data_IF_312033216918
#
_entry.id   IF_312033216918
#
_cell.length_a   1.000
_cell.length_b   1.000
_cell.length_c   1.000
_cell.angle_alpha   90.00
_cell.angle_beta   90.00
_cell.angle_gamma   90.00
#
_symmetry.space_group_name_H-M   'P 1'
#
loop_
_entity.id
_entity.type
_entity.pdbx_description
1 polymer ?
#
# COMPACT_ATOMS: atom_id res chain seq x y z
N UNK A 1 17.28 -12.07 4.84
CA UNK A 1 15.29 -12.05 5.26
C UNK A 1 15.51 -13.61 4.77
N UNK A 2 15.00 -14.41 5.25
CA UNK A 2 14.54 -15.81 4.89
C UNK A 2 13.08 -15.75 4.88
N UNK A 3 12.21 -16.26 3.52
CA UNK A 3 11.25 -16.41 3.65
C UNK A 3 10.11 -16.90 4.26
N UNK A 4 9.14 -16.41 5.18
CA UNK A 4 8.36 -17.53 6.18
C UNK A 4 6.59 -17.18 5.86
N UNK A 5 6.65 -18.61 5.71
CA UNK A 5 4.86 -19.12 5.47
C UNK A 5 3.65 -18.63 6.66
N UNK A 6 2.93 -17.60 6.56
CA UNK A 6 1.91 -17.12 7.49
C UNK A 6 0.31 -18.49 7.43
N UNK A 7 -0.04 -17.89 8.33
CA UNK A 7 -1.64 -18.58 8.46
C UNK A 7 -2.49 -17.60 7.88
N UNK A 8 -3.54 -18.21 7.12
CA UNK A 8 -4.61 -17.16 6.80
C UNK A 8 -4.92 -16.02 7.00
N UNK A 9 -5.31 -16.84 9.10
CA UNK A 9 -5.57 -15.72 10.43
C UNK A 9 -4.72 -14.39 10.46
N UNK A 10 -3.60 -15.08 9.77
CA UNK A 10 -2.44 -13.62 10.08
C UNK A 10 -3.16 -12.25 9.00
N UNK A 11 -3.77 -12.41 8.68
CA UNK A 11 -4.22 -11.24 7.44
C UNK A 11 -5.00 -10.34 8.22
N UNK A 12 -5.78 -10.85 9.17
CA UNK A 12 -6.90 -10.13 9.90
C UNK A 12 -5.71 -9.85 11.51
N UNK A 13 -4.72 -9.85 11.96
CA UNK A 13 -3.61 -9.81 12.71
C UNK A 13 -3.29 -8.36 12.04
N UNK A 14 -2.52 -8.48 10.95
CA UNK A 14 -1.92 -7.12 10.21
C UNK A 14 -3.29 -5.57 10.38
N UNK A 15 -4.41 -6.20 10.00
CA UNK A 15 -5.95 -5.33 9.70
C UNK A 15 -5.81 -4.76 11.16
N UNK A 16 -5.92 -5.04 12.41
CA UNK A 16 -6.03 -5.04 13.55
C UNK A 16 -4.79 -4.54 14.27
N UNK A 17 -3.00 -4.72 13.80
CA UNK A 17 -2.41 -4.27 13.89
C UNK A 17 -2.31 -2.94 13.39
N UNK A 18 -2.83 -2.60 12.65
CA UNK A 18 -2.55 -1.27 11.58
C UNK A 18 -3.65 -0.21 12.58
N UNK A 19 -4.69 -0.75 12.69
CA UNK A 19 -5.92 -0.06 13.22
C UNK A 19 -5.31 0.61 14.51
N UNK A 20 -4.56 -0.37 15.40
CA UNK A 20 -3.92 -0.29 16.67
C UNK A 20 -3.04 0.96 16.84
N UNK A 21 -1.88 0.77 15.88
CA UNK A 21 -0.82 1.20 15.72
C UNK A 21 -1.38 3.29 15.10
N UNK A 22 -2.13 2.92 14.06
CA UNK A 22 -2.65 4.29 13.58
C UNK A 22 -3.84 5.08 14.92
N UNK A 23 -4.59 4.45 15.49
CA UNK A 23 -5.16 5.05 16.77
C UNK A 23 -4.18 5.40 17.97
N UNK A 24 -2.67 5.16 17.98
CA UNK A 24 -1.75 5.47 18.97
C UNK A 24 -1.50 7.13 18.68
N UNK A 25 -1.76 7.24 17.30
CA UNK A 25 -1.32 8.21 16.55
C UNK A 25 -1.66 9.21 15.36
N UNK A 26 -3.33 8.73 15.65
CA UNK A 26 -4.05 9.25 14.33
C UNK A 26 -4.13 10.57 13.75
N UNK A 27 -3.77 11.69 14.37
CA UNK A 27 -3.25 12.88 14.09
C UNK A 27 -2.42 13.28 12.92
N UNK A 28 -0.89 12.47 13.44
CA UNK A 28 0.00 12.22 12.72
C UNK A 28 0.04 11.48 11.50
N UNK A 29 -0.83 10.33 11.55
CA UNK A 29 -0.97 9.63 10.13
C UNK A 29 -2.07 10.10 9.33
N UNK A 30 -2.87 10.40 9.89
CA UNK A 30 -3.53 11.97 9.10
C UNK A 30 -3.25 12.71 8.03
N UNK A 31 -2.05 13.04 8.75
CA UNK A 31 -1.45 14.64 8.76
C UNK A 31 -0.34 14.02 7.65
N UNK A 32 0.15 13.02 7.72
CA UNK A 32 1.12 12.29 6.95
C UNK A 32 0.72 12.15 5.36
N UNK A 33 -0.24 11.63 5.68
CA UNK A 33 -1.33 11.21 4.52
C UNK A 33 -1.74 11.97 3.43
N UNK A 34 -2.17 13.43 4.12
CA UNK A 34 -2.64 14.92 3.84
C UNK A 34 -1.25 15.49 3.50
N UNK A 35 -0.16 15.21 3.52
CA UNK A 35 1.02 16.16 3.11
C UNK A 35 1.67 14.98 1.85
N UNK A 36 0.72 13.77 1.90
CA UNK A 36 1.03 12.89 0.55
C UNK A 36 0.08 13.33 -0.67
N UNK A 37 -0.96 13.44 -0.12
CA UNK A 37 -2.19 13.72 -0.98
C UNK A 37 -2.00 15.35 -1.63
N UNK A 38 -1.70 16.43 -0.33
CA UNK A 38 -1.29 17.72 -1.05
C UNK A 38 -0.65 17.71 -1.80
N UNK A 39 0.86 17.20 -2.04
CA UNK A 39 2.21 17.07 -2.83
C UNK A 39 1.72 16.18 -4.11
N UNK A 40 0.58 15.29 -4.49
CA UNK A 40 0.06 14.49 -5.33
C UNK A 40 -0.69 15.88 -6.10
N UNK A 41 -1.70 16.24 -5.57
CA UNK A 41 -2.23 17.21 -6.35
C UNK A 41 -1.41 18.54 -7.27
N UNK A 42 -0.62 19.07 -6.15
CA UNK A 42 0.77 19.88 -6.59
C UNK A 42 1.41 19.62 -7.71
N UNK A 43 2.06 18.07 -7.89
CA UNK A 43 2.46 17.13 -8.68
C UNK A 43 1.51 17.35 -10.37
N UNK A 44 0.60 16.78 -9.92
CA UNK A 44 -0.75 16.41 -10.73
C UNK A 44 -0.43 17.85 -11.40
N UNK A 45 -0.74 18.93 -11.52
CA UNK A 45 -0.71 20.37 -11.69
C UNK A 45 0.38 20.56 -12.85
N UNK A 46 1.47 19.71 -12.84
CA UNK A 46 2.25 19.68 -14.14
C UNK A 46 1.89 18.98 -15.01
N UNK A 47 1.98 19.02 -16.46
CA UNK A 47 1.19 18.34 -17.73
C UNK A 47 2.34 17.21 -17.79
N UNK A 48 1.77 16.03 -18.35
CA UNK A 48 2.31 14.61 -18.55
C UNK A 48 3.52 14.17 -17.62
N UNK A 49 4.08 15.27 -17.16
CA UNK A 49 5.24 14.54 -15.85
C UNK A 49 4.56 14.45 -14.50
N UNK A 50 3.81 15.34 -14.11
CA UNK A 50 3.11 15.09 -12.92
C UNK A 50 2.75 14.18 -12.63
N UNK A 51 1.65 13.42 -13.02
CA UNK A 51 1.11 11.97 -13.29
C UNK A 51 2.46 10.76 -13.09
N UNK A 52 3.44 11.20 -13.82
CA UNK A 52 4.12 10.03 -13.40
C UNK A 52 4.86 10.24 -12.03
N UNK A 53 4.90 11.18 -11.94
CA UNK A 53 6.16 11.90 -10.01
C UNK A 53 5.39 10.94 -9.31
N UNK A 54 3.80 11.13 -9.51
CA UNK A 54 2.91 10.67 -8.23
C UNK A 54 2.69 9.09 -7.93
N UNK A 55 2.67 8.85 -9.70
CA UNK A 55 2.70 6.96 -9.70
C UNK A 55 4.87 6.29 -9.17
N UNK A 56 5.87 7.43 -9.41
CA UNK A 56 6.94 7.17 -9.28
C UNK A 56 7.04 6.99 -7.76
N UNK A 57 5.99 7.95 -7.06
CA UNK A 57 6.21 8.24 -5.41
C UNK A 57 5.67 7.18 -4.79
N UNK A 58 4.64 6.98 -5.05
CA UNK A 58 3.85 5.50 -4.53
C UNK A 58 4.72 4.80 -3.59
N UNK A 59 5.70 4.01 -4.47
CA UNK A 59 5.95 3.08 -3.40
C UNK A 59 7.02 3.50 -2.40
N UNK A 60 7.58 4.81 -2.42
CA UNK A 60 8.41 5.35 -1.70
C UNK A 60 7.64 5.97 -0.17
N UNK A 61 6.38 6.41 -0.86
CA UNK A 61 4.94 6.88 0.41
C UNK A 61 5.18 5.39 1.00
N UNK A 62 4.38 4.47 0.35
CA UNK A 62 4.38 3.00 1.25
C UNK A 62 5.49 2.86 2.08
N UNK A 63 6.79 2.96 1.79
CA UNK A 63 8.05 3.18 2.86
C UNK A 63 8.21 3.88 3.83
N UNK A 64 7.93 5.37 3.75
CA UNK A 64 7.45 6.26 4.82
C UNK A 64 6.47 6.11 5.82
N UNK A 65 5.29 5.77 5.16
CA UNK A 65 4.51 5.21 6.30
C UNK A 65 5.02 3.85 7.26
N UNK A 66 5.55 2.55 7.05
CA UNK A 66 6.55 1.62 7.53
C UNK A 66 7.42 2.26 8.44
N UNK A 67 8.62 2.89 7.81
CA UNK A 67 8.98 3.46 8.81
C UNK A 67 8.04 4.80 9.72
N UNK A 68 7.13 5.27 9.66
CA UNK A 68 6.65 5.74 10.62
C UNK A 68 5.98 4.64 11.54
N UNK A 69 5.04 3.57 11.13
CA UNK A 69 4.68 2.41 11.87
C UNK A 69 6.19 2.23 12.89
N UNK A 70 7.13 1.83 12.54
CA UNK A 70 8.26 1.05 13.46
C UNK A 70 8.27 2.14 14.35
N UNK A 71 8.65 3.41 14.07
CA UNK A 71 8.66 4.52 15.34
C UNK A 71 7.92 4.80 16.30
N UNK A 72 6.16 4.32 15.99
CA UNK A 72 5.50 4.24 16.65
C UNK A 72 5.75 2.99 17.64
N UNK A 73 5.54 2.01 16.86
CA UNK A 73 6.19 0.84 18.07
C UNK A 73 7.34 0.88 18.59
N UNK A 74 8.16 1.85 18.49
CA UNK A 74 9.19 1.93 19.65
C UNK A 74 8.73 3.07 20.83
N UNK A 75 7.89 3.36 20.65
CA UNK A 75 7.17 4.56 21.56
C UNK A 75 7.12 6.09 21.41
N UNK A 76 8.49 6.10 19.85
CA UNK A 76 8.92 7.73 19.41
C UNK A 76 7.14 8.30 18.63
N UNK A 77 7.43 9.53 18.78
CA UNK A 77 6.46 10.27 17.55
C UNK A 77 7.92 10.49 16.42
N UNK A 78 6.67 10.77 15.32
CA UNK A 78 7.65 10.74 14.29
C UNK A 78 7.11 12.49 13.64
N UNK A 79 7.79 12.79 12.38
CA UNK A 79 7.40 13.75 11.91
C UNK A 79 7.47 13.88 10.34
N UNK A 80 6.55 14.67 10.23
CA UNK A 80 6.46 14.36 8.24
C UNK A 80 8.15 14.36 7.17
N UNK A 81 8.82 14.67 8.02
CA UNK A 81 10.18 14.32 7.59
C UNK A 81 10.47 12.41 7.41
N UNK A 82 9.97 12.17 7.98
CA UNK A 82 9.88 10.51 7.55
C UNK A 82 9.58 9.93 6.74
N UNK A 83 9.32 10.32 5.63
CA UNK A 83 9.50 10.10 4.42
C UNK A 83 10.68 10.46 3.74
N UNK A 84 11.43 11.34 3.96
CA UNK A 84 12.44 11.77 3.60
C UNK A 84 13.95 10.66 4.39
N UNK A 85 13.31 9.91 5.07
CA UNK A 85 14.71 9.45 6.23
C UNK A 85 15.30 8.51 5.07
N UNK A 86 14.64 7.45 4.68
CA UNK A 86 15.32 6.39 3.41
C UNK A 86 16.42 6.96 3.04
N UNK A 87 16.56 8.64 2.28
CA UNK A 87 17.31 9.51 1.66
C UNK A 87 18.75 9.61 2.57
N UNK A 88 18.30 9.48 3.87
CA UNK A 88 19.52 10.59 3.88
C UNK A 88 20.86 9.47 4.57
N UNK A 89 21.68 9.79 4.87
CA UNK A 89 23.31 9.41 4.95
C UNK A 89 23.55 9.04 3.91
N UNK A 90 25.13 8.53 4.06
CA UNK A 90 25.88 8.27 3.30
C UNK A 90 25.59 6.86 2.43
N UNK A 91 24.99 5.42 3.27
CA UNK A 91 24.56 4.58 3.22
C UNK A 91 23.46 4.06 2.70
N UNK A 92 22.62 5.63 2.01
CA UNK A 92 21.07 5.15 2.26
C UNK A 92 21.06 4.75 0.32
N UNK A 93 20.51 3.64 -0.36
CA UNK A 93 20.01 3.05 -1.35
C UNK A 93 19.28 4.00 -2.37
N UNK A 94 19.81 5.36 -2.02
CA UNK A 94 18.73 6.65 -3.03
C UNK A 94 18.76 5.65 -4.49
N UNK A 95 19.82 5.38 -5.14
CA UNK A 95 19.95 4.99 -6.44
C UNK A 95 19.32 3.54 -6.42
N UNK A 96 19.03 2.98 -6.05
CA UNK A 96 18.52 1.75 -6.36
C UNK A 96 16.53 2.11 -5.64
N UNK A 97 16.33 2.81 -4.74
CA UNK A 97 15.24 3.08 -4.97
C UNK A 97 14.65 3.88 -5.93
N UNK A 98 15.26 5.07 -6.15
CA UNK A 98 15.13 5.38 -7.61
C UNK A 98 15.06 4.47 -9.11
N UNK A 99 15.46 3.77 -9.02
CA UNK A 99 15.49 2.72 -9.96
C UNK A 99 13.82 1.63 -9.38
N UNK A 100 13.64 1.59 -8.37
CA UNK A 100 12.67 1.00 -8.25
C UNK A 100 11.42 2.14 -8.54
N UNK A 101 11.21 2.95 -8.20
CA UNK A 101 10.72 4.27 -8.33
C UNK A 101 10.30 4.22 -9.72
N UNK A 102 10.99 4.10 -11.15
CA UNK A 102 11.29 4.35 -12.19
C UNK A 102 10.72 2.83 -12.79
N UNK A 103 11.17 1.70 -12.05
CA UNK A 103 10.20 0.23 -12.59
C UNK A 103 8.54 0.39 -12.13
N UNK A 104 8.84 0.93 -11.05
CA UNK A 104 6.96 1.10 -10.80
C UNK A 104 6.32 1.50 -12.26
N UNK A 105 6.92 3.24 -12.22
CA UNK A 105 6.19 4.02 -13.78
C UNK A 105 5.89 2.65 -14.60
N UNK A 106 7.17 2.34 -14.90
CA UNK A 106 7.31 1.58 -16.19
C UNK A 106 5.98 0.39 -16.28
N UNK A 107 6.03 -0.26 -15.13
CA UNK A 107 5.41 -1.56 -14.61
C UNK A 107 3.77 -1.11 -14.89
N UNK A 108 3.19 0.16 -14.54
CA UNK A 108 2.12 1.23 -14.71
C UNK A 108 1.56 1.46 -15.55
N UNK A 109 2.92 1.90 -16.23
CA UNK A 109 2.17 2.66 -17.95
C UNK A 109 1.75 1.01 -18.82
N UNK A 110 2.73 0.06 -18.61
CA UNK A 110 2.57 -1.14 -19.51
C UNK A 110 1.02 -1.81 -18.77
N UNK A 111 0.74 -1.71 -17.25
CA UNK A 111 -0.49 -2.07 -17.46
C UNK A 111 -1.45 -1.31 -18.13
N UNK A 112 -1.53 0.07 -17.87
CA UNK A 112 -2.01 0.97 -18.79
C UNK A 112 -2.62 0.60 -20.29
N UNK A 113 -1.31 0.43 -20.81
CA UNK A 113 -1.27 0.26 -22.47
C UNK A 113 -1.95 -0.94 -22.81
N UNK A 114 -1.44 -2.71 -21.91
CA UNK A 114 -2.07 -3.47 -22.05
C UNK A 114 -3.79 -3.69 -21.58
N UNK A 115 -4.60 -2.56 -20.52
CA UNK A 115 -5.73 -2.78 -20.18
C UNK A 115 -6.24 -1.99 -21.43
N UNK A 116 -5.95 -1.40 -22.24
CA UNK A 116 -6.61 -0.52 -23.52
C UNK A 116 -6.74 -1.36 -24.26
N UNK A 117 -5.49 -2.31 -24.58
CA UNK A 117 -5.73 -3.15 -25.83
C UNK A 117 -6.09 -4.58 -25.29
N UNK A 118 -6.48 -4.68 -24.23
CA UNK A 118 -7.27 -6.47 -23.90
C UNK A 118 -8.86 -5.79 -23.67
N UNK A 119 -9.20 -4.43 -22.98
CA UNK A 119 -10.38 -4.11 -22.68
C UNK A 119 -10.97 -2.74 -23.62
N UNK A 120 -11.85 -1.94 -23.07
CA UNK A 120 -12.55 -0.55 -23.95
C UNK A 120 -11.34 -0.04 -24.29
N UNK A 121 -11.68 0.76 -25.45
CA UNK A 121 -10.71 1.56 -26.41
C UNK A 121 -10.58 2.86 -25.39
N UNK A 122 -9.45 3.66 -25.02
CA UNK A 122 -9.37 4.58 -24.28
C UNK A 122 -10.15 5.82 -24.55
N UNK A 123 -10.17 6.22 -26.33
CA UNK A 123 -11.51 6.87 -26.53
C UNK A 123 -13.07 6.52 -26.16
N UNK A 124 -13.09 5.38 -26.35
CA UNK A 124 -14.48 4.76 -25.80
C UNK A 124 -14.86 5.42 -23.95
N UNK A 125 -13.62 4.99 -23.55
CA UNK A 125 -14.03 5.25 -22.18
C UNK A 125 -13.88 7.15 -21.80
N UNK A 126 -13.10 7.38 -22.72
CA UNK A 126 -13.02 8.58 -22.49
C UNK A 126 -13.88 9.96 -22.81
N UNK A 127 -14.96 9.31 -24.25
CA UNK A 127 -16.17 10.07 -24.45
C UNK A 127 -17.68 9.50 -23.33
N UNK A 128 -17.14 8.52 -22.82
CA UNK A 128 -18.21 8.02 -21.45
C UNK A 128 -17.44 9.55 -20.34
N UNK A 129 -16.44 9.41 -20.40
CA UNK A 129 -16.31 10.36 -19.21
C UNK A 129 -16.95 11.54 -19.54
N UNK A 130 -16.65 12.20 -20.79
CA UNK A 130 -16.62 13.40 -21.11
C UNK A 130 -17.99 14.32 -21.66
N UNK A 131 -19.29 12.45 -21.56
CA UNK A 131 -20.83 12.46 -21.57
C UNK A 131 -21.51 12.58 -20.31
N UNK A 132 -20.64 12.01 -19.58
CA UNK A 132 -21.72 11.75 -18.12
C UNK A 132 -21.04 12.75 -16.62
N UNK A 133 -22.30 13.43 -16.69
CA UNK A 133 -21.76 14.28 -15.21
C UNK A 133 -21.75 13.63 -14.15
N UNK A 134 -22.25 12.48 -14.23
CA UNK A 134 -22.76 12.12 -12.54
C UNK A 134 -22.02 10.77 -12.38
N UNK A 135 -21.09 11.05 -11.20
CA UNK A 135 -20.33 9.79 -11.06
C UNK A 135 -20.92 8.77 -10.80
N UNK A 136 -22.10 8.48 -10.29
CA UNK A 136 -22.97 7.47 -9.78
C UNK A 136 -23.56 6.36 -11.19
N UNK A 137 -23.82 7.25 -12.48
CA UNK A 137 -23.88 7.14 -13.84
C UNK A 137 -22.95 6.18 -14.51
N UNK A 138 -21.68 7.04 -13.88
CA UNK A 138 -20.61 6.68 -14.50
C UNK A 138 -19.75 5.23 -14.28
N UNK A 139 -19.54 5.04 -12.69
CA UNK A 139 -19.54 3.75 -12.22
C UNK A 139 -20.33 2.36 -12.63
N UNK A 140 -21.35 2.94 -12.69
CA UNK A 140 -22.83 1.92 -13.43
C UNK A 140 -22.50 1.69 -14.79
N UNK A 141 -21.89 2.19 -15.73
CA UNK A 141 -21.82 1.95 -16.97
C UNK A 141 -20.91 0.91 -17.57
N UNK A 142 -21.48 -0.35 -17.83
CA UNK A 142 -20.49 -1.68 -18.31
C UNK A 142 -19.68 -1.65 -18.76
N UNK A 143 -19.31 -0.67 -19.96
CA UNK A 143 -17.91 -0.35 -20.61
C UNK A 143 -16.75 0.15 -19.08
N UNK A 144 -17.41 1.01 -18.75
CA UNK A 144 -16.57 1.60 -17.22
C UNK A 144 -16.09 0.37 -16.16
N UNK A 145 -16.97 -0.45 -16.04
CA UNK A 145 -16.73 -1.35 -15.32
C UNK A 145 -16.08 -2.55 -15.87
N UNK A 146 -16.04 -2.70 -17.06
CA UNK A 146 -15.44 -3.38 -17.77
C UNK A 146 -13.55 -3.43 -18.04
N UNK A 147 -13.56 -1.67 -18.07
CA UNK A 147 -12.25 -1.08 -18.54
C UNK A 147 -11.71 -1.18 -17.00
N UNK A 148 -12.40 -0.70 -16.00
CA UNK A 148 -12.06 -0.90 -14.14
C UNK A 148 -11.58 -2.22 -13.75
N UNK A 149 -12.43 -3.16 -14.78
CA UNK A 149 -11.94 -4.93 -13.90
C UNK A 149 -10.70 -5.20 -14.95
N UNK A 150 -10.40 -4.99 -15.93
CA UNK A 150 -9.24 -5.17 -16.94
C UNK A 150 -7.59 -3.97 -15.84
N UNK A 151 -8.13 -3.62 -15.82
CA UNK A 151 -7.04 -1.96 -14.54
C UNK A 151 -6.67 -2.64 -13.64
N UNK A 152 -7.79 -3.50 -12.86
CA UNK A 152 -7.73 -3.99 -10.97
C UNK A 152 -6.92 -5.26 -11.66
N UNK A 153 -7.30 -6.69 -12.65
CA UNK A 153 -6.58 -7.92 -12.95
C UNK A 153 -5.09 -7.66 -13.23
N UNK A 154 -4.78 -6.53 -14.24
CA UNK A 154 -3.39 -6.26 -14.91
C UNK A 154 -2.69 -5.53 -13.68
N UNK A 155 -3.09 -4.72 -12.67
CA UNK A 155 -2.69 -4.32 -11.53
C UNK A 155 -2.05 -5.16 -10.07
N UNK A 156 -3.11 -6.47 -10.37
CA UNK A 156 -2.50 -6.99 -9.24
C UNK A 156 -1.14 -7.88 -9.16
N UNK A 157 -0.66 -8.23 -10.49
CA UNK A 157 0.76 -8.57 -10.72
C UNK A 157 1.64 -7.58 -10.30
N UNK A 158 1.48 -6.35 -10.51
CA UNK A 158 2.18 -5.07 -10.40
C UNK A 158 2.58 -5.01 -8.62
N UNK A 159 1.54 -5.08 -8.43
CA UNK A 159 0.98 -4.93 -6.68
C UNK A 159 1.92 -5.52 -5.94
N UNK A 160 1.98 -7.18 -6.33
CA UNK A 160 2.46 -8.15 -5.33
C UNK A 160 3.81 -8.21 -5.99
N UNK A 161 4.42 -7.48 -6.90
CA UNK A 161 5.69 -7.40 -7.15
C UNK A 161 6.32 -6.24 -6.22
N UNK A 162 5.63 -5.04 -6.16
CA UNK A 162 6.07 -4.17 -5.73
C UNK A 162 5.70 -3.69 -3.83
N UNK A 163 4.85 -4.58 -3.77
CA UNK A 163 3.96 -4.80 -2.27
C UNK A 163 5.28 -4.71 -1.23
N UNK A 164 6.01 -5.82 -1.59
CA UNK A 164 7.57 -5.34 0.16
C UNK A 164 8.67 -5.18 -0.66
N UNK A 165 8.41 -4.81 -1.99
CA UNK A 165 10.39 -4.12 -2.68
C UNK A 165 10.63 -3.15 -2.51
N UNK A 166 9.88 -2.14 -1.64
CA UNK A 166 10.86 -0.94 -1.30
C UNK A 166 11.40 -1.35 0.30
N UNK A 167 10.11 -1.91 1.19
CA UNK A 167 11.13 -2.18 2.47
C UNK A 167 11.80 -3.36 2.41
N UNK A 168 12.44 -4.24 1.46
CA UNK A 168 13.40 -4.68 1.22
C UNK A 168 14.55 -4.17 0.75
N UNK A 169 14.34 -3.61 -0.09
CA UNK A 169 15.56 -2.18 -0.61
C UNK A 169 16.52 -1.67 0.52
N UNK A 170 15.03 -0.86 1.47
CA UNK A 170 15.78 -0.34 2.53
C UNK A 170 16.46 -1.00 3.75
N UNK A 171 15.60 -2.17 4.24
CA UNK A 171 16.31 -2.97 5.43
C UNK A 171 17.01 -4.35 5.11
N UNK A 172 16.96 -5.03 4.17
CA UNK A 172 17.78 -5.94 3.73
C UNK A 172 18.65 -5.63 2.53
N UNK A 173 19.02 -4.58 1.88
CA UNK A 173 19.78 -3.92 1.56
C UNK A 173 19.96 -4.81 -0.14
N UNK A 174 18.93 -5.07 -0.50
CA UNK A 174 18.54 -5.93 -2.04
C UNK A 174 18.67 -5.48 -3.08
N UNK A 175 19.08 -5.78 -4.39
CA UNK A 175 19.33 -5.10 -5.63
C UNK A 175 18.02 -5.07 -6.31
N UNK A 176 17.09 -4.29 -6.97
CA UNK A 176 16.00 -4.20 -7.46
C UNK A 176 15.28 -5.36 -7.70
N UNK A 177 16.38 -6.44 -8.74
CA UNK A 177 16.11 -7.37 -8.96
C UNK A 177 15.47 -8.38 -8.25
N UNK A 178 16.43 -8.49 -7.42
CA UNK A 178 15.84 -9.33 -6.09
C UNK A 178 15.36 -9.04 -5.01
N UNK A 179 14.35 -7.83 -4.63
CA UNK A 179 13.79 -7.52 -3.83
C UNK A 179 12.42 -7.75 -4.58
N UNK A 180 12.29 -7.50 -6.06
CA UNK A 180 10.75 -7.79 -6.49
C UNK A 180 10.54 -9.16 -6.84
N UNK A 181 11.92 -10.06 -7.13
CA UNK A 181 11.41 -11.15 -7.05
C UNK A 181 11.20 -12.45 -5.19
N UNK A 182 11.86 -11.40 -4.61
CA UNK A 182 11.43 -12.09 -2.94
C UNK A 182 9.92 -11.27 -2.62
N UNK A 183 9.34 -10.34 -3.28
CA UNK A 183 8.12 -9.84 -3.12
C UNK A 183 7.09 -10.41 -3.42
N UNK A 184 7.32 -10.63 -4.79
CA UNK A 184 5.86 -11.60 -5.59
C UNK A 184 6.28 -13.18 -4.95
N UNK A 185 7.37 -13.47 -4.50
CA UNK A 185 7.42 -14.89 -3.84
C UNK A 185 6.85 -15.01 -2.23
N UNK A 186 6.98 -13.68 -1.93
CA UNK A 186 6.35 -13.53 -0.40
C UNK A 186 4.60 -13.75 -0.65
N UNK A 187 4.27 -12.33 -1.53
CA UNK A 187 2.89 -12.90 -0.94
C UNK A 187 2.35 -14.18 -2.23
N UNK A 188 2.97 -14.81 -2.92
CA UNK A 188 2.14 -15.53 -3.35
C UNK A 188 2.48 -16.79 -2.74
N UNK A 189 3.20 -17.03 -1.48
CA UNK A 189 3.44 -18.00 -0.87
C UNK A 189 2.76 -17.43 0.58
N UNK A 190 2.22 -16.57 0.79
CA UNK A 190 0.99 -16.23 1.45
C UNK A 190 -0.19 -15.62 1.19
N UNK A 191 -0.46 -15.92 -0.10
CA UNK A 191 -1.49 -15.45 -0.58
C UNK A 191 -2.88 -15.82 -0.02
N UNK A 192 -3.51 -17.11 0.88
CA UNK A 192 -4.97 -16.82 2.02
C UNK A 192 -4.37 -15.77 3.23
N UNK A 193 -3.57 -15.13 3.44
CA UNK A 193 -3.15 -14.00 4.64
C UNK A 193 -3.26 -12.68 3.77
N UNK A 194 -3.14 -12.31 2.85
CA UNK A 194 -3.00 -11.49 1.71
C UNK A 194 -4.96 -10.94 0.91
N UNK A 195 -5.90 -12.36 1.20
CA UNK A 195 -7.07 -12.67 0.93
C UNK A 195 -7.88 -12.34 2.26
N UNK A 196 -7.17 -12.97 3.27
CA UNK A 196 -8.33 -12.46 4.65
C UNK A 196 -8.16 -10.91 4.91
N UNK A 197 -6.62 -10.77 4.68
CA UNK A 197 -5.94 -8.92 4.79
C UNK A 197 -7.29 -8.14 3.56
N UNK A 198 -7.13 -8.68 2.82
CA UNK A 198 -8.17 -7.66 1.67
C UNK A 198 -9.06 -7.54 2.12
N UNK A 199 -10.51 -8.68 1.91
CA UNK A 199 -11.39 -9.12 2.42
C UNK A 199 -11.91 -8.20 3.96
N UNK A 200 -10.85 -8.33 5.66
CA UNK A 200 -10.99 -7.83 6.36
C UNK A 200 -10.93 -5.86 6.12
N UNK A 201 -10.06 -5.30 5.02
CA UNK A 201 -9.85 -3.82 5.04
C UNK A 201 -11.21 -3.58 3.77
N UNK A 202 -11.58 -4.42 3.11
CA UNK A 202 -13.06 -4.29 2.40
C UNK A 202 -13.93 -4.26 3.36
N UNK A 203 -14.09 -5.00 4.54
CA UNK A 203 -15.04 -4.46 5.31
C UNK A 203 -15.30 -3.86 6.05
N UNK A 204 -13.74 -3.04 6.37
CA UNK A 204 -13.72 -1.66 7.70
C UNK A 204 -14.53 -0.41 6.27
N UNK A 205 -14.22 -0.65 4.73
CA UNK A 205 -14.59 0.42 4.45
C UNK A 205 -15.84 0.37 4.04
N UNK A 206 -16.38 -1.03 3.85
CA UNK A 206 -18.00 -1.00 3.25
C UNK A 206 -18.56 -0.34 5.44
N UNK A 207 -18.11 -0.76 6.17
CA UNK A 207 -18.47 -0.35 7.64
C UNK A 207 -18.43 0.89 7.79
N UNK A 208 -17.26 1.56 7.13
CA UNK A 208 -17.64 3.36 7.60
C UNK A 208 -17.95 3.75 6.13
N UNK A 209 -18.73 3.08 4.78
CA UNK A 209 -20.08 3.89 4.11
C UNK A 209 -20.98 3.34 5.02
N UNK A 210 -21.44 2.33 5.19
CA UNK A 210 -22.72 2.36 5.82
C UNK A 210 -22.86 2.88 6.81
N UNK A 211 -22.10 3.06 7.92
CA UNK A 211 -21.92 4.04 9.10
C UNK A 211 -22.28 5.47 9.22
N UNK A 212 -21.42 5.86 7.89
CA UNK A 212 -21.97 7.51 7.28
C UNK A 212 -23.18 7.46 6.45
N UNK A 213 -24.29 6.50 6.46
CA UNK A 213 -25.05 6.80 5.46
C UNK A 213 -26.10 6.50 6.56
N UNK A 214 -26.05 5.56 7.77
CA UNK A 214 -26.81 5.32 9.01
C UNK A 214 -26.70 6.98 9.49
N UNK A 215 -25.69 7.81 9.53
CA UNK A 215 -25.53 9.15 10.63
C UNK A 215 -26.63 10.14 9.47
N UNK A 216 -26.38 10.15 8.21
CA UNK A 216 -27.12 11.11 7.52
C UNK A 216 -29.14 10.58 7.58
N UNK A 217 -29.05 9.47 7.50
CA UNK A 217 -30.19 9.30 8.16
C UNK A 217 -30.79 9.65 8.92
N UNK A 218 -30.19 10.13 9.86
CA UNK A 218 -30.68 10.64 11.62
C UNK A 218 -30.50 11.99 11.34
N UNK A 219 -29.25 12.70 10.89
CA UNK A 219 -29.37 14.31 10.39
C UNK A 219 -28.93 14.28 9.09
N UNK A 220 -29.94 14.57 8.32
CA UNK A 220 -29.73 15.28 6.86
C UNK A 220 -29.24 16.40 6.31
N UNK A 221 -28.07 16.30 7.01
CA UNK A 221 -26.97 17.25 6.45
C UNK A 221 -26.06 16.82 5.58
N UNK A 222 -25.95 17.48 4.18
CA UNK A 222 -25.26 16.36 2.90
C UNK A 222 -23.80 17.35 3.74
N UNK A 223 -23.48 18.54 4.16
CA UNK A 223 -21.91 19.15 4.54
C UNK A 223 -21.63 17.64 5.58
N UNK A 224 -22.19 17.44 6.57
CA UNK A 224 -21.43 16.23 7.67
C UNK A 224 -21.12 15.19 6.66
N UNK A 225 -21.88 14.63 5.98
CA UNK A 225 -21.57 13.31 5.39
C UNK A 225 -20.43 13.69 4.97
N UNK A 226 -20.37 14.72 3.98
CA UNK A 226 -18.88 14.45 3.43
C UNK A 226 -17.50 14.81 4.36
N UNK A 227 -17.56 15.33 5.43
CA UNK A 227 -16.61 15.39 6.50
C UNK A 227 -16.69 14.91 7.09
N UNK A 228 -17.70 13.57 7.45
CA UNK A 228 -17.35 12.21 7.60
C UNK A 228 -16.43 10.93 6.96
N UNK A 229 -17.02 10.79 5.49
CA UNK A 229 -16.34 10.53 4.41
C UNK A 229 -15.30 10.44 4.36
N UNK A 230 -14.43 12.12 4.14
CA UNK A 230 -13.29 12.51 3.83
C UNK A 230 -12.40 12.69 4.89
N UNK A 231 -13.16 12.47 6.45
CA UNK A 231 -11.93 12.06 7.86
C UNK A 231 -11.50 11.21 8.01
N UNK A 232 -13.31 10.42 8.12
CA UNK A 232 -12.98 8.51 8.03
C UNK A 232 -12.17 8.11 6.95
N UNK A 233 -12.49 8.32 5.91
CA UNK A 233 -11.54 7.87 4.84
C UNK A 233 -10.19 7.69 4.78
N UNK A 234 -10.33 9.01 4.98
CA UNK A 234 -8.00 9.65 5.15
C UNK A 234 -7.64 8.69 6.11
N UNK A 235 -8.55 8.57 7.34
CA UNK A 235 -7.71 7.73 8.28
C UNK A 235 -8.05 6.46 8.33
N UNK A 236 -8.71 5.87 7.39
CA UNK A 236 -8.67 4.27 7.22
C UNK A 236 -7.54 3.86 6.27
N UNK A 237 -7.40 4.91 5.18
CA UNK A 237 -6.36 4.68 4.30
C UNK A 237 -5.10 4.72 4.96
N UNK A 238 -5.04 5.98 6.24
CA UNK A 238 -3.51 6.01 6.69
C UNK A 238 -3.45 4.62 7.39
N UNK A 239 -4.20 4.13 8.00
CA UNK A 239 -4.26 2.64 8.76
C UNK A 239 -3.76 1.68 8.02
N UNK A 240 -4.97 1.65 6.91
CA UNK A 240 -3.82 0.79 5.84
C UNK A 240 -2.79 0.83 5.63
N UNK A 241 -2.53 1.86 4.60
CA UNK A 241 -0.74 2.36 4.72
C UNK A 241 0.46 1.90 6.06
N UNK A 242 -0.56 2.12 7.41
CA UNK A 242 0.47 1.70 8.48
C UNK A 242 0.64 0.29 8.84
N UNK A 243 -0.40 -0.42 8.54
CA UNK A 243 -0.65 -2.16 8.37
C UNK A 243 0.53 -2.32 7.41
N UNK A 244 0.80 -1.66 6.36
CA UNK A 244 1.55 -2.25 5.49
C UNK A 244 3.26 -2.76 5.91
N UNK A 245 3.48 -2.51 6.70
CA UNK A 245 4.38 -2.82 8.30
C UNK A 245 4.69 -4.01 8.61
N UNK A 246 3.51 -4.48 9.16
CA UNK A 246 3.55 -5.82 9.59
C UNK A 246 3.53 -7.11 8.29
N UNK A 247 2.89 -6.64 7.00
CA UNK A 247 2.82 -7.65 6.12
C UNK A 247 4.43 -7.91 5.66
N UNK A 248 5.46 -6.85 6.12
CA UNK A 248 6.63 -7.48 5.58
C UNK A 248 7.83 -7.69 6.89
N UNK A 249 7.28 -7.30 7.83
CA UNK A 249 8.05 -8.09 9.13
C UNK A 249 7.73 -9.57 9.22
N UNK A 250 6.50 -9.74 9.06
CA UNK A 250 6.00 -11.16 9.48
C UNK A 250 5.96 -12.23 8.28
N UNK A 251 5.78 -11.62 7.01
CA UNK A 251 6.58 -12.72 6.08
C UNK A 251 8.25 -12.83 5.45
N UNK A 252 8.90 -12.16 6.73
CA UNK A 252 10.36 -12.29 6.74
C UNK A 252 10.98 -11.79 7.84
N UNK A 253 11.87 -13.64 8.31
CA UNK A 253 12.12 -13.59 9.10
C UNK A 253 13.33 -12.40 9.48
N UNK A 254 13.61 -11.91 10.85
CA UNK A 254 14.72 -10.86 11.08
C UNK A 254 15.66 -11.86 11.67
N UNK A 255 17.20 -11.52 10.91
CA UNK A 255 17.83 -12.36 11.69
C UNK A 255 18.37 -12.72 13.26
N UNK A 256 17.61 -12.35 13.85
CA UNK A 256 17.61 -12.60 15.45
C UNK A 256 16.92 -13.52 15.80
N UNK A 257 15.55 -14.24 15.08
CA UNK A 257 14.94 -15.20 15.34
C UNK A 257 15.29 -16.43 14.82
N UNK A 258 16.48 -16.40 14.52
CA UNK A 258 17.40 -17.43 14.46
C UNK A 258 17.63 -18.16 15.55
N UNK A 259 17.00 -18.47 16.55
CA UNK A 259 17.34 -19.63 17.73
C UNK A 259 18.38 -20.53 17.01
N UNK A 260 19.78 -20.37 18.31
CA UNK A 260 21.21 -20.68 17.89
C UNK A 260 20.90 -22.71 18.04
N UNK A 261 19.77 -23.40 17.84
CA UNK A 261 19.47 -24.43 17.90
C UNK A 261 19.69 -25.62 17.08
N UNK A 262 19.68 -24.86 16.04
CA UNK A 262 19.62 -25.95 14.55
C UNK A 262 21.35 -25.46 14.19
N UNK A 263 22.03 -25.60 14.89
CA UNK A 263 23.52 -25.49 14.25
C UNK A 263 24.31 -25.74 14.93
N UNK A 264 24.39 -27.60 15.63
CA UNK A 264 25.11 -28.60 15.62
C UNK A 264 24.56 -30.08 15.97
N UNK A 265 24.51 -30.57 14.96
CA UNK A 265 25.12 -32.49 14.86
C UNK A 265 26.09 -33.11 15.97
N UNK A 266 27.27 -32.43 16.70
CA UNK A 266 28.22 -32.69 17.06
C UNK A 266 28.02 -32.79 18.76
N UNK A 267 27.64 -32.28 19.11
CA UNK A 267 27.15 -32.32 20.63
C UNK A 267 26.33 -33.29 21.28
N UNK A 268 26.73 -34.94 21.42
CA UNK A 268 26.23 -35.58 21.81
C UNK A 268 27.55 -35.87 23.25
N UNK A 269 26.71 -35.72 24.24
CA UNK A 269 27.91 -36.26 25.31
C UNK A 269 28.26 -37.42 25.51
N UNK A 270 29.19 -38.12 25.04
CA UNK A 270 29.80 -40.11 25.59
C UNK A 270 29.88 -38.93 27.06
N UNK A 271 29.32 -39.56 28.22
CA UNK A 271 29.53 -39.96 29.24
C UNK A 271 28.74 -41.19 29.82
#
# INVERSE_FOLDING_TARGET
MKLRIVKASQGYVWLRQGLQVSLRQSFQFVGLLGLCVSAALLLIGLPVVGPLLVVGCMPLMWLGFMQATRKVLQGERFHPGVLFEAFKGADSPRRTLAQLAGGYVMATLVVMQLAQLLGPGADEVAAVFETTENAAELVNNPLIQQDILWRVLLTLPVSLLFWHAPALILWARLSVSKALFFSIVACWRNLGAFAVYGLCWFGVVLALGLFDRFILSQIPVPLLGNVLAIAGGMWVASAFYASLYFTVVDCFESPADVSPTDTDPRSQPEA
#
